data_IF_772023381070
#
_entry.id   IF_772023381070
#
_cell.length_a   1.000
_cell.length_b   1.000
_cell.length_c   1.000
_cell.angle_alpha   90.00
_cell.angle_beta   90.00
_cell.angle_gamma   90.00
#
_symmetry.space_group_name_H-M   'P 1'
#
loop_
_entity.id
_entity.type
_entity.pdbx_description
1 polymer ?
#
# COMPACT_ATOMS: atom_id res chain seq x y z
N UNK A 1 10.26 -19.06 14.09
CA UNK A 1 10.71 -18.69 12.88
C UNK A 1 9.73 -17.66 12.06
N UNK A 2 9.94 -16.41 12.32
CA UNK A 2 8.89 -14.87 11.88
C UNK A 2 9.24 -15.47 10.16
N UNK A 3 8.27 -15.02 9.55
CA UNK A 3 8.46 -14.27 8.04
C UNK A 3 7.61 -14.30 7.73
N UNK A 4 7.92 -13.09 6.35
CA UNK A 4 6.35 -12.31 5.31
C UNK A 4 6.80 -13.29 4.31
N UNK A 5 5.11 -12.92 3.99
CA UNK A 5 5.24 -13.57 2.52
C UNK A 5 4.51 -12.02 1.66
N UNK A 6 5.49 -12.09 0.79
CA UNK A 6 5.37 -10.97 -0.27
C UNK A 6 5.30 -11.52 -1.75
N UNK A 7 4.38 -10.73 -2.50
CA UNK A 7 4.17 -11.30 -4.36
C UNK A 7 4.61 -10.16 -4.90
N UNK A 8 5.53 -10.81 -5.97
CA UNK A 8 6.20 -9.75 -6.99
C UNK A 8 5.88 -10.80 -7.85
N UNK A 9 5.42 -10.11 -9.35
CA UNK A 9 5.22 -10.50 -10.54
C UNK A 9 4.17 -11.81 -10.46
N UNK A 10 3.28 -12.04 -9.66
CA UNK A 10 2.13 -12.97 -9.36
C UNK A 10 2.80 -14.13 -8.66
N UNK A 11 4.45 -13.95 -8.12
CA UNK A 11 4.92 -15.30 -7.81
C UNK A 11 4.70 -14.71 -6.00
N UNK A 12 3.98 -15.33 -5.17
CA UNK A 12 4.39 -15.15 -3.29
C UNK A 12 5.17 -16.43 -3.23
N UNK A 13 6.77 -15.34 -2.10
CA UNK A 13 8.07 -15.50 -1.95
C UNK A 13 7.76 -15.06 -0.65
N UNK A 14 8.58 -16.35 -0.10
CA UNK A 14 8.62 -16.00 1.63
C UNK A 14 10.14 -15.46 1.90
N UNK A 15 9.69 -14.44 2.88
CA UNK A 15 11.15 -14.13 3.25
C UNK A 15 11.17 -14.13 4.62
N UNK A 16 12.10 -14.83 5.29
CA UNK A 16 12.13 -14.77 6.63
C UNK A 16 12.64 -13.72 7.78
N UNK A 17 12.29 -13.94 8.79
CA UNK A 17 12.51 -12.82 9.24
C UNK A 17 14.38 -14.04 10.06
N UNK A 18 15.51 -12.95 10.65
CA UNK A 18 16.34 -13.80 11.17
C UNK A 18 16.24 -13.58 13.19
N UNK A 19 15.91 -12.27 13.55
CA UNK A 19 15.57 -11.61 14.53
C UNK A 19 14.85 -10.17 14.57
N UNK A 20 14.47 -10.67 15.45
CA UNK A 20 13.79 -8.76 15.95
C UNK A 20 14.26 -8.70 17.65
N UNK A 21 14.60 -7.63 17.69
CA UNK A 21 14.65 -7.27 19.15
C UNK A 21 14.79 -5.60 19.45
N UNK A 22 14.73 -5.07 20.71
CA UNK A 22 13.94 -3.81 20.93
C UNK A 22 15.12 -3.26 21.20
N UNK A 23 15.51 -1.54 20.92
CA UNK A 23 16.16 -0.68 21.17
C UNK A 23 15.46 0.53 21.57
N UNK A 24 16.47 1.50 22.11
CA UNK A 24 16.57 3.15 21.68
C UNK A 24 16.81 3.93 21.04
N UNK A 25 16.06 4.71 20.44
CA UNK A 25 16.80 5.64 19.72
C UNK A 25 17.70 6.92 20.12
N UNK A 26 19.00 7.37 19.53
CA UNK A 26 19.69 7.81 20.20
C UNK A 26 19.44 9.47 19.62
N UNK A 27 20.54 10.49 20.80
CA UNK A 27 20.24 11.58 20.17
C UNK A 27 20.99 12.00 18.56
N UNK A 28 20.79 12.43 18.20
CA UNK A 28 21.08 13.10 16.89
C UNK A 28 22.50 14.28 17.48
N UNK A 29 23.40 14.11 16.63
CA UNK A 29 24.55 14.65 16.82
C UNK A 29 24.39 15.78 14.95
N UNK A 30 24.93 16.99 15.50
CA UNK A 30 25.39 17.67 13.84
C UNK A 30 26.72 18.34 14.38
N UNK A 31 28.15 17.98 13.83
CA UNK A 31 29.24 18.04 14.08
C UNK A 31 29.45 19.62 13.46
N UNK A 32 30.39 20.49 13.13
CA UNK A 32 30.23 21.70 13.00
C UNK A 32 32.08 21.94 13.44
N UNK A 33 32.87 22.73 13.01
CA UNK A 33 34.13 22.44 12.68
C UNK A 33 34.24 23.02 14.57
N UNK A 34 33.79 23.63 15.11
CA UNK A 34 34.55 24.15 16.81
C UNK A 34 33.40 23.86 17.50
N UNK A 35 32.20 23.02 17.19
CA UNK A 35 31.30 22.84 18.47
C UNK A 35 30.42 21.59 18.02
N UNK A 36 29.71 20.62 18.50
CA UNK A 36 28.41 20.00 18.33
C UNK A 36 27.43 20.39 18.79
N UNK A 37 26.46 20.03 17.96
CA UNK A 37 24.99 20.48 18.25
C UNK A 37 24.59 19.19 19.01
N UNK A 38 23.64 18.80 20.13
CA UNK A 38 23.00 17.24 20.02
C UNK A 38 21.36 17.97 20.04
N UNK A 39 20.72 17.30 19.27
CA UNK A 39 19.06 16.70 19.75
C UNK A 39 18.58 15.78 20.00
N UNK A 40 18.13 16.20 20.97
CA UNK A 40 17.47 14.86 22.25
C UNK A 40 16.07 14.32 21.47
N UNK A 41 15.22 15.33 21.07
CA UNK A 41 14.18 15.01 20.54
C UNK A 41 13.77 13.38 20.26
N UNK A 42 14.46 12.66 20.01
CA UNK A 42 14.11 11.21 19.68
C UNK A 42 14.87 10.16 20.58
N UNK A 43 15.39 10.62 21.55
CA UNK A 43 16.56 9.79 22.46
C UNK A 43 15.93 9.26 23.61
N UNK A 44 15.61 8.10 23.68
CA UNK A 44 14.62 7.10 24.54
C UNK A 44 13.98 6.79 23.88
N UNK A 45 13.15 7.00 22.72
CA UNK A 45 11.96 6.46 21.87
C UNK A 45 12.11 5.09 21.62
N UNK A 46 11.29 4.34 22.01
CA UNK A 46 11.27 2.66 21.61
C UNK A 46 11.74 2.42 20.24
N UNK A 47 12.64 1.70 19.44
CA UNK A 47 12.97 1.48 18.38
C UNK A 47 12.72 0.02 17.96
N UNK A 48 12.22 -0.94 17.12
CA UNK A 48 12.75 -2.22 17.04
C UNK A 48 13.44 -2.50 15.88
N UNK A 49 14.34 -3.21 15.61
CA UNK A 49 15.12 -3.68 14.29
C UNK A 49 14.33 -4.85 14.10
N UNK A 50 14.23 -5.05 12.60
CA UNK A 50 13.90 -6.30 11.87
C UNK A 50 14.91 -6.79 11.80
N UNK A 51 15.84 -8.14 10.95
CA UNK A 51 16.57 -8.19 10.40
C UNK A 51 15.93 -9.19 9.69
N UNK A 52 16.25 -9.36 8.16
CA UNK A 52 15.67 -10.76 7.32
C UNK A 52 16.74 -11.51 7.64
N UNK A 53 16.34 -12.95 6.91
CA UNK A 53 17.63 -13.45 6.42
C UNK A 53 17.77 -13.41 4.66
N UNK A 54 18.83 -13.54 4.66
CA UNK A 54 19.03 -13.10 3.19
C UNK A 54 18.67 -14.03 1.83
N UNK A 55 17.28 -14.12 2.01
CA UNK A 55 16.24 -14.86 0.95
C UNK A 55 16.25 -13.73 0.00
N UNK A 56 16.20 -12.00 -0.14
CA UNK A 56 16.00 -11.36 -1.22
C UNK A 56 16.86 -11.34 -2.21
N UNK A 57 16.68 -11.46 -3.51
CA UNK A 57 17.16 -10.83 -4.52
C UNK A 57 17.25 -10.41 -5.42
N UNK A 58 16.14 -9.77 -5.26
CA UNK A 58 16.18 -8.39 -6.10
C UNK A 58 15.64 -7.28 -5.65
N UNK A 59 16.12 -5.93 -6.54
CA UNK A 59 15.21 -4.51 -5.44
C UNK A 59 13.78 -4.63 -5.72
N UNK A 60 12.51 -5.42 -6.27
CA UNK A 60 11.64 -5.52 -6.80
C UNK A 60 10.52 -5.95 -5.02
N UNK A 61 11.34 -7.10 -4.60
CA UNK A 61 11.91 -8.21 -3.82
C UNK A 61 11.65 -7.52 -2.32
N UNK A 62 12.46 -6.47 -2.22
CA UNK A 62 12.98 -5.71 -1.14
C UNK A 62 12.27 -4.34 -1.27
N UNK A 63 11.74 -3.46 -1.89
CA UNK A 63 10.02 -2.94 -1.97
C UNK A 63 9.49 -3.41 -1.85
N UNK A 64 8.65 -4.91 -2.41
CA UNK A 64 7.79 -5.28 -1.60
C UNK A 64 7.51 -5.90 -0.45
N UNK A 65 9.26 -6.58 0.06
CA UNK A 65 9.30 -6.42 1.36
C UNK A 65 8.86 -5.58 2.56
N UNK A 66 9.90 -4.32 2.44
CA UNK A 66 9.49 -3.41 2.91
C UNK A 66 8.20 -2.54 2.85
N UNK A 67 6.88 -2.65 1.76
CA UNK A 67 5.71 -2.28 1.89
C UNK A 67 5.21 -3.51 2.59
N UNK A 68 5.11 -4.20 2.27
CA UNK A 68 4.22 -5.52 3.59
C UNK A 68 4.16 -5.39 5.24
N UNK A 69 5.98 -5.29 4.94
CA UNK A 69 6.16 -4.93 6.46
C UNK A 69 5.52 -3.40 6.89
N UNK A 70 5.68 -2.67 6.49
CA UNK A 70 5.33 -1.14 6.75
C UNK A 70 3.33 -1.49 6.88
N UNK A 71 2.88 -2.48 5.70
CA UNK A 71 1.26 -2.55 6.04
C UNK A 71 0.92 -3.10 7.38
N UNK A 72 1.66 -4.31 7.44
CA UNK A 72 1.78 -5.06 8.82
C UNK A 72 1.75 -4.24 10.26
N UNK A 73 2.44 -3.53 10.14
CA UNK A 73 3.06 -2.50 11.55
C UNK A 73 1.79 -1.36 11.45
N UNK A 74 1.31 -0.94 10.66
CA UNK A 74 0.25 -0.26 10.44
C UNK A 74 -1.12 -0.54 11.30
N UNK A 75 -1.63 -2.13 10.42
CA UNK A 75 -2.55 -2.64 11.12
C UNK A 75 -2.68 -3.52 12.44
N UNK A 76 -1.44 -3.13 13.15
CA UNK A 76 -0.84 -3.75 14.62
C UNK A 76 -0.57 -2.05 15.44
N UNK A 77 -1.09 -1.26 14.97
CA UNK A 77 -0.94 0.40 15.57
C UNK A 77 0.33 0.61 16.12
N UNK A 78 1.50 -0.15 15.37
CA UNK A 78 3.01 -0.30 16.35
C UNK A 78 3.74 0.77 15.64
N UNK A 79 3.64 1.22 14.49
CA UNK A 79 4.28 2.71 14.11
C UNK A 79 3.46 3.43 13.28
N UNK A 80 3.51 4.91 12.69
CA UNK A 80 2.87 5.70 11.36
C UNK A 80 3.93 4.92 10.12
N UNK A 81 4.72 4.64 10.24
CA UNK A 81 5.80 4.09 9.73
C UNK A 81 5.95 4.95 8.33
N UNK A 82 6.74 6.62 8.53
CA UNK A 82 6.94 7.39 7.98
C UNK A 82 8.19 7.25 7.67
N UNK A 83 8.43 7.36 6.35
CA UNK A 83 10.23 6.56 6.02
C UNK A 83 10.87 8.36 5.94
N UNK A 84 9.86 9.27 5.52
CA UNK A 84 10.18 10.65 5.28
C UNK A 84 10.39 11.21 6.74
N UNK A 85 9.53 11.21 7.54
CA UNK A 85 10.00 11.50 9.25
C UNK A 85 10.61 10.78 10.09
N UNK A 86 11.09 9.46 9.45
CA UNK A 86 12.63 8.41 9.87
C UNK A 86 11.46 7.69 11.03
N UNK A 87 10.44 7.35 11.45
CA UNK A 87 9.13 6.15 11.77
C UNK A 87 10.29 4.98 11.38
N UNK A 88 10.48 5.26 10.07
CA UNK A 88 10.54 3.50 9.86
C UNK A 88 11.81 3.76 9.21
N UNK A 89 13.02 3.46 9.11
CA UNK A 89 14.42 3.26 8.58
C UNK A 89 14.63 1.84 7.49
N UNK A 90 15.28 2.08 6.83
CA UNK A 90 15.60 0.89 5.79
C UNK A 90 17.13 0.97 5.72
N UNK A 91 17.88 -0.10 5.78
CA UNK A 91 19.35 -0.42 5.76
C UNK A 91 19.44 -1.35 4.82
N UNK A 92 20.10 -1.29 3.56
CA UNK A 92 19.96 -2.70 3.09
C UNK A 92 21.57 -3.36 2.99
N UNK A 93 21.87 -4.77 3.19
CA UNK A 93 23.15 -5.29 2.94
C UNK A 93 22.97 -5.95 1.15
N UNK A 94 23.58 -5.35 0.61
CA UNK A 94 23.74 -5.93 -1.09
C UNK A 94 25.02 -6.63 -1.00
N UNK A 95 25.40 -8.04 -1.44
CA UNK A 95 26.15 -8.38 -2.10
C UNK A 95 25.78 -9.26 -3.75
N UNK A 96 26.74 -10.06 -4.19
CA UNK A 96 26.67 -10.49 -5.38
C UNK A 96 27.28 -11.91 -5.31
N UNK A 97 27.38 -12.87 -6.18
CA UNK A 97 28.05 -14.36 -6.09
C UNK A 97 27.73 -14.72 -7.58
N UNK A 98 28.65 -15.45 -8.10
CA UNK A 98 28.75 -16.31 -9.39
C UNK A 98 27.62 -17.38 -9.11
N UNK A 99 26.90 -17.56 -10.12
CA UNK A 99 25.87 -18.75 -10.05
C UNK A 99 26.57 -20.25 -10.13
N UNK A 100 25.80 -20.88 -9.03
CA UNK A 100 26.10 -22.01 -8.42
C UNK A 100 27.40 -22.11 -7.26
N UNK A 101 27.77 -20.63 -7.07
CA UNK A 101 28.38 -20.67 -5.46
C UNK A 101 27.28 -20.20 -4.17
N UNK A 102 27.79 -21.09 -3.25
CA UNK A 102 27.10 -21.11 -1.56
C UNK A 102 27.25 -19.79 -1.25
N UNK A 103 28.67 -19.25 -0.94
CA UNK A 103 28.98 -18.65 -0.14
C UNK A 103 28.57 -17.19 -0.84
N UNK A 104 28.71 -16.18 0.04
CA UNK A 104 27.76 -15.30 -0.31
C UNK A 104 29.45 -14.39 -0.38
N UNK A 105 29.20 -13.31 -1.40
CA UNK A 105 30.40 -11.99 -1.57
C UNK A 105 30.29 -11.24 -0.36
N UNK A 106 31.21 -10.27 -0.72
CA UNK A 106 31.46 -9.48 0.22
C UNK A 106 30.40 -8.21 -0.03
N UNK A 107 29.56 -8.17 1.98
CA UNK A 107 28.77 -7.02 1.54
C UNK A 107 29.15 -5.58 1.59
N UNK A 108 28.09 -5.04 1.44
CA UNK A 108 27.70 -3.13 0.90
C UNK A 108 26.69 -3.04 1.66
N UNK A 109 26.87 -2.24 2.84
CA UNK A 109 25.74 -1.51 3.64
C UNK A 109 25.18 -0.38 2.42
N UNK A 110 24.19 -0.09 2.84
CA UNK A 110 23.62 0.94 1.65
C UNK A 110 22.66 1.63 3.01
N UNK A 111 22.96 2.81 3.06
CA UNK A 111 21.86 3.82 4.40
C UNK A 111 21.42 5.17 3.57
N UNK A 112 20.32 5.85 4.34
CA UNK A 112 19.75 6.92 3.55
C UNK A 112 18.69 6.34 2.90
N UNK A 113 17.77 5.63 2.44
CA UNK A 113 16.72 4.95 2.06
C UNK A 113 15.62 5.56 2.10
N UNK A 114 15.42 6.85 1.56
CA UNK A 114 13.95 7.57 2.68
C UNK A 114 12.67 7.16 1.61
N UNK A 115 12.59 6.06 1.02
CA UNK A 115 11.55 6.16 0.07
C UNK A 115 11.56 4.55 -0.06
N UNK A 116 10.40 3.28 -0.37
CA UNK A 116 10.56 2.10 -0.75
C UNK A 116 10.83 2.37 -2.28
N UNK A 117 10.39 3.07 -2.93
CA UNK A 117 11.15 3.28 -4.31
C UNK A 117 12.81 3.18 -4.49
N UNK A 118 13.13 4.07 -3.61
CA UNK A 118 14.44 3.90 -3.47
C UNK A 118 15.29 2.80 -3.05
N UNK A 119 14.85 1.97 -2.10
CA UNK A 119 14.99 0.90 -1.70
C UNK A 119 15.63 -0.13 -2.81
N UNK A 120 14.34 0.15 -3.61
CA UNK A 120 14.91 -0.89 -5.03
C UNK A 120 15.51 -0.30 -5.89
N UNK A 121 15.59 1.03 -6.11
CA UNK A 121 16.58 1.59 -6.94
C UNK A 121 18.09 1.55 -6.57
N UNK A 122 18.46 1.66 -4.98
CA UNK A 122 19.87 1.39 -5.05
C UNK A 122 20.18 -0.18 -4.72
N UNK A 123 19.31 -0.69 -4.63
CA UNK A 123 19.65 -2.11 -4.64
C UNK A 123 19.93 -2.44 -6.35
N UNK A 124 19.36 -2.22 -7.31
CA UNK A 124 19.72 -2.18 -8.61
C UNK A 124 20.65 -1.72 -9.41
N UNK A 125 21.21 -0.41 -8.52
CA UNK A 125 22.34 0.53 -8.77
C UNK A 125 23.42 -0.52 -8.32
N UNK A 126 23.52 -0.80 -6.80
CA UNK A 126 24.86 -1.04 -6.40
C UNK A 126 25.35 -2.83 -6.50
N UNK A 127 24.16 -3.51 -7.18
CA UNK A 127 24.30 -4.83 -7.74
C UNK A 127 24.89 -4.26 -9.61
N UNK A 128 24.67 -4.00 -10.24
CA UNK A 128 25.10 -3.09 -11.32
C UNK A 128 26.67 -2.75 -10.82
N UNK A 129 27.22 -1.74 -9.55
CA UNK A 129 27.87 -1.67 -9.62
C UNK A 129 29.46 -2.99 -8.91
N UNK A 130 28.59 -3.76 -8.52
CA UNK A 130 29.60 -4.71 -7.93
C UNK A 130 29.47 -5.65 -9.18
N UNK A 131 29.14 -5.95 -10.06
CA UNK A 131 29.11 -6.56 -11.26
C UNK A 131 30.19 -6.00 -12.33
N UNK A 132 30.04 -4.53 -11.98
CA UNK A 132 31.41 -4.05 -13.03
C UNK A 132 32.94 -3.91 -12.63
N UNK A 133 32.93 -4.13 -11.19
CA UNK A 133 33.81 -4.63 -10.64
C UNK A 133 34.41 -5.44 -10.55
N UNK A 134 33.61 -6.96 -10.52
CA UNK A 134 33.84 -7.82 -10.60
C UNK A 134 34.26 -8.64 -11.91
N UNK A 135 33.74 -8.21 -13.10
CA UNK A 135 33.92 -8.47 -14.28
C UNK A 135 35.45 -7.74 -14.09
N UNK A 136 35.85 -6.59 -13.71
CA UNK A 136 36.97 -5.70 -14.19
C UNK A 136 38.37 -6.48 -13.34
N UNK A 137 38.14 -7.84 -12.85
CA UNK A 137 38.49 -8.68 -11.37
C UNK A 137 39.33 -7.50 -10.48
N UNK A 138 38.30 -6.28 -9.89
CA UNK A 138 38.32 -5.41 -8.78
C UNK A 138 38.03 -6.28 -7.81
N UNK A 139 38.70 -5.89 -6.41
CA UNK A 139 37.95 -6.28 -5.29
C UNK A 139 36.37 -5.51 -4.49
N UNK A 140 35.82 -5.93 -4.13
CA UNK A 140 34.65 -5.38 -3.53
C UNK A 140 34.62 -5.56 -2.21
N UNK A 141 35.08 -3.93 -1.50
CA UNK A 141 35.65 -3.62 -0.30
C UNK A 141 34.16 -3.91 0.75
N UNK A 142 34.09 -4.19 1.85
CA UNK A 142 33.13 -3.79 2.82
C UNK A 142 33.40 -2.12 3.02
N UNK A 143 32.15 -2.05 2.87
CA UNK A 143 31.77 -0.48 2.60
C UNK A 143 30.69 0.21 3.50
N UNK A 144 30.27 1.08 4.18
CA UNK A 144 29.12 1.70 4.04
C UNK A 144 28.99 2.98 2.90
N UNK A 145 27.79 2.46 2.32
CA UNK A 145 27.47 3.39 1.13
C UNK A 145 26.36 4.39 1.58
N UNK A 146 26.23 5.63 1.38
CA UNK A 146 24.47 6.41 1.33
C UNK A 146 23.97 6.44 -0.67
N UNK A 147 22.95 6.21 -0.37
CA UNK A 147 21.90 6.46 -1.83
C UNK A 147 22.03 7.80 -1.93
N UNK A 148 21.97 8.56 -3.05
CA UNK A 148 22.13 10.00 -3.17
C UNK A 148 20.64 9.87 -4.48
N UNK A 149 19.70 10.65 -4.22
CA UNK A 149 18.62 10.99 -4.81
C UNK A 149 18.85 11.77 -6.24
N UNK A 150 19.50 12.18 -6.46
CA UNK A 150 19.64 13.50 -7.71
C UNK A 150 20.67 12.62 -8.40
N UNK A 151 21.36 11.64 -8.02
CA UNK A 151 22.22 11.21 -9.20
C UNK A 151 21.67 9.94 -8.94
N UNK A 152 20.75 9.53 -8.18
CA UNK A 152 20.59 7.53 -8.36
C UNK A 152 21.38 6.80 -8.27
N UNK A 153 22.60 6.80 -7.35
CA UNK A 153 23.86 6.12 -7.17
C UNK A 153 24.08 6.02 -5.79
N UNK A 154 24.97 5.26 -5.46
CA UNK A 154 25.18 5.05 -4.20
C UNK A 154 26.53 5.63 -4.26
N UNK A 155 26.82 6.52 -2.80
CA UNK A 155 28.09 7.07 -3.11
C UNK A 155 29.07 6.61 -1.43
N UNK A 156 30.07 6.62 -1.83
CA UNK A 156 30.82 6.11 -0.54
C UNK A 156 31.17 7.00 0.88
N UNK A 157 30.47 6.42 1.72
CA UNK A 157 30.73 7.28 3.20
C UNK A 157 31.71 6.70 3.78
N UNK A 158 32.06 5.09 4.24
CA UNK A 158 33.28 4.78 5.10
C UNK A 158 33.54 3.64 4.62
N UNK A 159 35.04 3.01 4.31
CA UNK A 159 35.12 1.30 4.56
C UNK A 159 35.11 0.56 5.69
N UNK A 160 35.03 -0.21 5.75
CA UNK A 160 34.95 -1.06 7.32
C UNK A 160 35.85 -1.74 6.96
N UNK A 161 36.46 -1.44 7.71
CA UNK A 161 38.56 -2.09 8.24
C UNK A 161 38.28 -3.69 9.34
N UNK A 162 36.77 -3.66 9.70
CA UNK A 162 36.49 -4.88 10.43
C UNK A 162 35.27 -4.78 11.21
N UNK A 163 34.74 -5.78 11.25
CA UNK A 163 33.75 -6.47 11.51
C UNK A 163 33.34 -5.22 13.38
N UNK A 164 32.85 -4.51 13.72
CA UNK A 164 31.92 -3.96 14.75
C UNK A 164 31.59 -4.82 15.63
N UNK A 165 32.40 -5.28 16.81
CA UNK A 165 31.70 -5.91 17.89
C UNK A 165 31.37 -5.10 19.05
N UNK A 166 30.00 -5.19 18.82
CA UNK A 166 29.15 -3.74 19.75
C UNK A 166 29.25 -4.30 21.75
N UNK A 167 30.81 -5.57 21.83
CA UNK A 167 30.69 -5.86 23.13
C UNK A 167 29.68 -5.97 24.14
N UNK A 168 28.11 -6.84 23.49
CA UNK A 168 26.87 -6.76 24.05
C UNK A 168 27.23 -7.36 25.80
N UNK A 169 26.93 -6.92 26.37
CA UNK A 169 27.12 -7.47 28.07
C UNK A 169 25.67 -6.68 28.82
N UNK A 170 25.23 -7.28 29.54
CA UNK A 170 23.86 -7.58 30.44
C UNK A 170 24.12 -6.35 31.05
N UNK A 171 23.33 -4.91 31.69
CA UNK A 171 23.41 -3.99 32.26
C UNK A 171 22.94 -4.37 34.06
N UNK A 172 23.74 -4.28 34.89
CA UNK A 172 23.72 -5.00 36.09
C UNK A 172 22.40 -4.06 36.88
N UNK A 173 21.51 -2.88 36.34
CA UNK A 173 20.94 -2.15 36.46
C UNK A 173 19.81 -2.77 36.41
N UNK A 174 19.41 -3.70 35.22
CA UNK A 174 18.62 -4.29 34.69
C UNK A 174 17.99 -5.97 34.53
N UNK A 175 16.89 -5.70 35.77
CA UNK A 175 16.90 -7.45 35.87
C UNK A 175 16.58 -8.08 34.78
N UNK A 176 16.55 -9.32 34.47
CA UNK A 176 15.69 -10.12 33.52
C UNK A 176 14.43 -10.16 33.44
N UNK A 177 14.16 -9.59 32.26
CA UNK A 177 12.38 -9.33 32.11
C UNK A 177 11.99 -10.89 31.80
N UNK A 178 10.75 -11.28 32.77
CA UNK A 178 10.42 -12.91 32.19
C UNK A 178 8.77 -12.23 31.68
N UNK A 179 8.62 -12.67 30.73
CA UNK A 179 7.36 -12.34 30.42
C UNK A 179 5.64 -13.07 30.67
N UNK A 180 4.91 -13.10 31.64
CA UNK A 180 4.44 -13.83 31.73
C UNK A 180 3.57 -14.17 30.36
N UNK A 181 3.27 -15.95 30.38
CA UNK A 181 2.71 -16.51 29.67
C UNK A 181 1.25 -16.57 29.26
N UNK A 182 0.66 -16.02 30.53
CA UNK A 182 -0.77 -16.06 29.96
C UNK A 182 -0.97 -14.66 29.24
N UNK A 183 -0.41 -13.60 30.15
CA UNK A 183 -0.30 -12.05 28.91
C UNK A 183 -0.01 -11.97 27.37
N UNK A 184 1.31 -12.93 27.15
CA UNK A 184 1.45 -13.20 25.97
C UNK A 184 0.14 -14.01 25.23
N UNK A 185 -0.38 -14.68 25.59
CA UNK A 185 -1.58 -15.91 24.89
C UNK A 185 -2.47 -14.64 24.95
N UNK A 186 -2.90 -13.74 25.58
CA UNK A 186 -3.75 -12.90 25.60
C UNK A 186 -3.28 -11.85 24.18
N UNK A 187 -2.35 -11.13 24.57
CA UNK A 187 -1.69 -11.08 23.11
C UNK A 187 -1.72 -11.20 21.97
N UNK A 188 -1.39 -12.32 21.63
CA UNK A 188 -1.53 -13.24 20.58
C UNK A 188 -3.27 -13.52 20.28
N UNK A 189 -3.79 -13.41 21.29
CA UNK A 189 -5.40 -13.78 20.52
C UNK A 189 -6.15 -12.36 20.34
N UNK A 190 -5.75 -11.45 20.98
CA UNK A 190 -6.12 -10.03 20.71
C UNK A 190 -5.65 -9.02 19.25
N UNK A 191 -4.77 -9.69 18.46
CA UNK A 191 -4.25 -9.52 17.34
C UNK A 191 -5.15 -9.30 16.37
N UNK A 192 -5.24 -8.31 15.94
CA UNK A 192 -5.92 -7.99 14.62
C UNK A 192 -5.87 -8.85 13.50
N UNK A 193 -6.72 -8.88 12.55
CA UNK A 193 -6.35 -9.82 11.30
C UNK A 193 -5.13 -8.47 10.36
N UNK A 194 -4.16 -9.52 9.56
CA UNK A 194 -3.11 -8.76 9.48
C UNK A 194 -3.86 -9.16 7.84
N UNK A 195 -2.92 -7.85 6.88
CA UNK A 195 -3.34 -7.27 5.87
C UNK A 195 -3.22 -8.78 5.22
N UNK A 196 -2.78 -9.87 4.73
CA UNK A 196 -2.19 -11.00 3.74
C UNK A 196 -3.42 -11.88 4.84
N UNK A 197 -3.72 -12.35 5.63
CA UNK A 197 -5.06 -12.75 6.20
C UNK A 197 -6.28 -12.33 5.59
N UNK A 198 -6.62 -10.98 6.01
CA UNK A 198 -7.86 -9.80 5.06
C UNK A 198 -7.88 -10.84 3.33
N UNK A 199 -6.69 -10.43 2.93
CA UNK A 199 -6.22 -10.69 1.10
C UNK A 199 -6.99 -11.91 1.13
N UNK A 200 -6.76 -12.78 1.47
CA UNK A 200 -7.26 -14.59 1.61
C UNK A 200 -8.81 -14.34 1.64
N UNK A 201 -8.84 -13.86 2.89
CA UNK A 201 -10.61 -14.21 3.09
C UNK A 201 -11.43 -13.14 2.11
N UNK A 202 -11.15 -12.18 1.79
CA UNK A 202 -11.56 -11.24 0.70
C UNK A 202 -11.69 -12.34 -0.64
N UNK A 203 -10.25 -13.20 -0.99
CA UNK A 203 -10.81 -13.81 -2.04
C UNK A 203 -11.77 -15.07 -1.98
N UNK A 204 -11.75 -15.48 -0.73
CA UNK A 204 -12.32 -16.66 -0.43
C UNK A 204 -14.03 -16.79 -0.23
N UNK A 205 -14.19 -15.39 0.36
CA UNK A 205 -15.68 -15.20 1.04
C UNK A 205 -16.22 -14.06 0.29
N UNK A 206 -15.32 -13.39 -0.41
CA UNK A 206 -16.54 -12.23 -1.07
C UNK A 206 -15.85 -12.72 -2.40
N UNK A 207 -15.66 -13.12 -3.06
CA UNK A 207 -14.89 -13.87 -4.29
C UNK A 207 -14.21 -12.82 -5.28
N UNK A 208 -13.67 -11.90 -4.39
CA UNK A 208 -12.93 -10.85 -4.93
C UNK A 208 -11.59 -11.20 -5.77
N UNK A 209 -11.00 -10.36 -6.98
CA UNK A 209 -9.87 -10.67 -7.49
C UNK A 209 -8.30 -11.18 -6.32
N UNK A 210 -7.85 -11.19 -6.84
CA UNK A 210 -6.12 -11.03 -6.01
C UNK A 210 -6.25 -9.71 -6.06
N UNK A 211 -6.08 -8.93 -7.05
CA UNK A 211 -6.07 -7.54 -7.38
C UNK A 211 -6.44 -7.02 -6.74
N UNK A 212 -8.06 -6.81 -6.93
CA UNK A 212 -9.06 -5.78 -6.07
C UNK A 212 -9.05 -6.18 -4.26
N UNK A 213 -8.67 -7.54 -4.23
CA UNK A 213 -8.31 -7.88 -2.00
C UNK A 213 -6.92 -7.12 -1.94
N UNK A 214 -5.99 -7.04 -2.50
CA UNK A 214 -4.44 -6.80 -2.61
C UNK A 214 -4.93 -4.95 -1.88
N UNK A 215 -5.56 -4.43 -3.49
CA UNK A 215 -5.68 -2.47 -3.27
C UNK A 215 -6.45 -2.54 -2.28
N UNK A 216 -7.33 -3.19 -1.88
CA UNK A 216 -8.71 -3.02 -0.21
C UNK A 216 -7.68 -3.24 0.67
N UNK A 217 -6.49 -4.58 0.64
CA UNK A 217 -5.70 -4.62 2.04
C UNK A 217 -4.87 -4.00 2.45
N UNK A 218 -3.73 -3.37 1.05
CA UNK A 218 -3.12 -2.06 0.87
C UNK A 218 -2.94 -0.96 2.07
N UNK A 219 -4.11 -0.56 2.55
CA UNK A 219 -4.32 0.27 3.55
C UNK A 219 -5.54 -0.22 4.60
N UNK A 220 -5.36 0.38 5.52
CA UNK A 220 -6.06 -0.46 7.02
C UNK A 220 -7.13 0.48 7.09
N UNK A 221 -6.95 1.75 6.47
CA UNK A 221 -8.68 2.29 6.76
C UNK A 221 -9.65 2.14 5.31
N UNK A 222 -9.20 1.74 4.53
CA UNK A 222 -9.66 1.55 3.42
C UNK A 222 -10.21 0.37 3.39
N UNK A 223 -10.04 -1.27 3.86
CA UNK A 223 -9.75 -2.44 4.11
C UNK A 223 -11.63 -2.41 5.47
N UNK A 224 -11.15 -1.46 6.22
CA UNK A 224 -12.15 -1.03 7.92
C UNK A 224 -13.72 -0.66 6.81
N UNK A 225 -13.30 0.29 5.68
CA UNK A 225 -14.38 0.95 5.31
C UNK A 225 -14.82 0.39 4.61
N UNK A 226 -14.65 -0.63 3.42
CA UNK A 226 -14.98 -1.71 2.99
C UNK A 226 -15.44 -2.85 3.30
N UNK A 227 -15.35 -3.16 4.58
CA UNK A 227 -15.83 -4.14 5.70
C UNK A 227 -17.29 -3.21 5.80
N UNK A 228 -16.99 -2.59 6.80
CA UNK A 228 -18.46 -1.85 6.98
C UNK A 228 -19.26 -1.44 6.04
N UNK A 229 -18.95 -1.18 4.58
CA UNK A 229 -20.00 -0.84 3.62
C UNK A 229 -20.77 -1.77 3.41
N UNK A 230 -19.53 -3.29 3.26
CA UNK A 230 -20.11 -4.90 2.80
C UNK A 230 -21.49 -5.33 3.99
N UNK A 231 -21.55 -4.79 4.90
CA UNK A 231 -22.11 -5.08 6.27
C UNK A 231 -23.21 -4.80 5.80
N UNK A 232 -23.84 -3.68 5.29
CA UNK A 232 -24.97 -3.15 4.69
C UNK A 232 -25.89 -3.54 3.66
N UNK A 233 -24.60 -4.38 2.38
CA UNK A 233 -25.10 -4.50 0.79
C UNK A 233 -24.00 -5.71 0.96
N UNK A 234 -24.36 -6.76 -0.08
CA UNK A 234 -23.84 -7.53 -0.07
C UNK A 234 -23.05 -7.67 -1.77
N UNK A 235 -23.03 -7.12 -2.17
CA UNK A 235 -22.54 -6.67 -3.66
C UNK A 235 -20.66 -6.70 -3.57
N UNK A 236 -20.47 -7.17 -3.35
CA UNK A 236 -18.51 -7.00 -2.73
C UNK A 236 -18.23 -6.27 -4.22
N UNK A 237 -18.04 -6.65 -5.07
CA UNK A 237 -17.47 -6.99 -6.15
C UNK A 237 -17.99 -5.34 -6.67
N UNK A 238 -19.27 -4.78 -6.76
CA UNK A 238 -19.58 -3.19 -7.26
C UNK A 238 -19.08 -2.49 -5.94
N UNK A 239 -18.97 -2.76 -5.02
CA UNK A 239 -18.62 -2.10 -3.44
C UNK A 239 -17.03 -1.79 -3.91
N UNK A 240 -16.83 -2.73 -4.23
CA UNK A 240 -14.83 -2.81 -4.89
C UNK A 240 -15.02 -1.65 -5.55
N UNK A 241 -15.42 -1.85 -6.83
CA UNK A 241 -15.18 -0.98 -7.64
C UNK A 241 -15.29 0.27 -7.52
N UNK A 242 -16.19 0.56 -6.56
CA UNK A 242 -16.91 2.13 -5.99
C UNK A 242 -15.86 2.72 -5.21
N UNK A 243 -15.40 1.86 -4.35
CA UNK A 243 -13.98 1.85 -3.48
C UNK A 243 -12.82 2.33 -4.30
N UNK A 244 -12.40 1.71 -5.02
CA UNK A 244 -10.83 1.49 -5.72
C UNK A 244 -10.84 2.38 -6.81
N UNK A 245 -12.39 2.66 -7.53
CA UNK A 245 -11.94 3.86 -8.67
C UNK A 245 -12.67 5.25 -8.44
N UNK A 246 -14.10 4.81 -7.86
CA UNK A 246 -14.50 6.57 -7.72
C UNK A 246 -14.11 6.99 -6.11
N UNK A 247 -13.83 6.58 -5.35
CA UNK A 247 -13.74 7.09 -3.78
C UNK A 247 -12.14 7.05 -3.84
N UNK A 248 -11.19 6.35 -4.15
CA UNK A 248 -10.11 6.56 -3.87
C UNK A 248 -9.30 7.93 -5.41
N UNK A 249 -10.42 7.83 -6.10
CA UNK A 249 -9.78 8.95 -6.74
C UNK A 249 -10.06 10.04 -6.77
N UNK A 250 -11.45 10.11 -5.83
CA UNK A 250 -11.42 11.44 -5.24
C UNK A 250 -10.43 11.77 -4.31
N UNK A 251 -10.25 10.80 -3.34
CA UNK A 251 -9.43 11.31 -2.34
C UNK A 251 -8.01 11.63 -2.77
N UNK A 252 -7.55 10.60 -3.77
CA UNK A 252 -6.48 11.08 -4.59
C UNK A 252 -6.22 12.62 -5.26
N UNK A 253 -7.41 12.87 -6.45
CA UNK A 253 -7.65 14.02 -6.68
C UNK A 253 -7.93 15.18 -6.01
N UNK A 254 -8.01 15.18 -4.73
CA UNK A 254 -8.47 16.11 -3.67
C UNK A 254 -7.16 16.38 -2.73
N UNK A 255 -6.09 15.66 -2.61
CA UNK A 255 -5.26 15.55 -1.66
C UNK A 255 -5.98 15.51 0.12
N UNK A 256 -7.08 14.49 0.22
CA UNK A 256 -7.63 13.97 1.84
C UNK A 256 -7.34 12.81 1.87
N UNK A 257 -7.53 12.73 3.52
CA UNK A 257 -7.29 11.48 3.63
C UNK A 257 -8.85 10.90 3.85
N UNK A 258 -8.41 9.48 3.68
CA UNK A 258 -10.08 8.77 3.66
C UNK A 258 -10.78 8.84 4.65
N UNK A 259 -9.95 8.98 5.98
CA UNK A 259 -11.04 9.28 7.15
C UNK A 259 -11.99 10.57 7.29
N UNK A 260 -11.21 11.52 6.40
CA UNK A 260 -11.80 12.77 6.47
C UNK A 260 -13.21 13.08 5.42
N UNK A 261 -12.98 12.02 4.42
CA UNK A 261 -14.45 12.14 3.39
C UNK A 261 -15.97 11.83 4.31
N UNK A 262 -16.86 12.67 3.92
CA UNK A 262 -18.09 13.17 4.59
C UNK A 262 -18.80 11.90 4.25
N UNK A 263 -18.39 10.65 3.04
CA UNK A 263 -19.73 9.89 2.82
C UNK A 263 -18.92 8.54 3.57
N UNK A 264 -20.62 8.38 4.40
CA UNK A 264 -20.55 7.29 5.64
C UNK A 264 -20.53 5.62 4.38
N UNK A 265 -20.01 4.38 5.24
CA UNK A 265 -20.10 3.52 4.44
C UNK A 265 -21.55 2.61 4.02
N UNK A 266 -22.21 3.31 4.60
CA UNK A 266 -23.76 3.11 4.97
C UNK A 266 -24.69 3.88 3.06
N UNK A 267 -23.91 4.69 3.39
CA UNK A 267 -24.33 6.02 2.08
C UNK A 267 -23.89 5.19 0.70
N UNK A 268 -22.47 4.83 1.01
CA UNK A 268 -22.04 4.21 -0.47
C UNK A 268 -22.47 2.93 -0.22
N UNK A 269 -23.33 1.92 0.49
CA UNK A 269 -23.69 0.14 0.36
C UNK A 269 -25.15 0.98 -0.48
N UNK A 270 -25.81 1.86 -0.04
CA UNK A 270 -27.17 2.67 -0.19
C UNK A 270 -26.85 2.86 -1.98
N UNK A 271 -26.02 3.80 -2.37
CA UNK A 271 -25.86 4.30 -3.52
C UNK A 271 -25.54 2.72 -4.46
N UNK A 272 -25.05 1.81 -4.33
CA UNK A 272 -24.41 0.97 -4.96
C UNK A 272 -25.87 -0.60 -5.02
N UNK A 273 -26.10 0.11 -4.05
CA UNK A 273 -27.66 -0.86 -4.19
C UNK A 273 -28.62 -0.18 -5.21
N UNK A 274 -28.83 1.04 -5.28
CA UNK A 274 -29.56 1.25 -6.10
C UNK A 274 -29.28 1.45 -7.56
N UNK A 275 -28.03 1.14 -7.89
CA UNK A 275 -27.27 1.25 -9.26
C UNK A 275 -27.40 -0.54 -9.63
N UNK A 276 -27.61 -1.53 -8.55
CA UNK A 276 -27.47 -2.59 -8.80
C UNK A 276 -28.84 -3.18 -9.48
N UNK A 277 -29.82 -2.72 -7.99
CA UNK A 277 -31.39 -2.62 -8.53
C UNK A 277 -31.71 -1.51 -9.97
N UNK A 278 -30.82 -0.93 -11.12
CA UNK A 278 -31.14 -0.29 -11.82
C UNK A 278 -32.81 1.12 -11.56
N UNK A 279 -32.53 1.55 -10.59
CA UNK A 279 -32.99 2.30 -9.94
C UNK A 279 -32.02 3.79 -10.41
N UNK A 280 -31.21 3.72 -10.62
CA UNK A 280 -30.46 5.07 -10.63
C UNK A 280 -28.94 4.57 -11.91
N UNK A 281 -28.65 5.33 -12.99
CA UNK A 281 -28.23 5.06 -13.67
C UNK A 281 -26.49 5.31 -13.09
N UNK A 282 -25.42 4.69 -13.43
CA UNK A 282 -24.52 5.13 -13.72
C UNK A 282 -23.93 6.42 -13.30
N UNK A 283 -24.20 7.19 -14.34
CA UNK A 283 -23.94 8.60 -14.28
C UNK A 283 -24.71 9.43 -13.67
N UNK A 284 -25.88 9.02 -13.21
CA UNK A 284 -26.56 9.80 -11.78
C UNK A 284 -25.97 9.26 -10.67
N UNK A 285 -25.33 8.02 -10.38
CA UNK A 285 -24.85 7.89 -9.60
C UNK A 285 -24.29 8.50 -9.21
N UNK A 286 -22.80 9.11 -9.60
CA UNK A 286 -21.37 10.05 -9.93
C UNK A 286 -22.14 10.92 -9.49
N UNK A 287 -23.35 11.51 -9.76
CA UNK A 287 -23.24 12.92 -9.82
C UNK A 287 -24.05 12.95 -8.01
N UNK A 288 -24.35 11.97 -7.31
CA UNK A 288 -25.05 11.91 -6.15
C UNK A 288 -23.98 11.50 -5.28
N UNK A 289 -22.82 11.06 -6.07
CA UNK A 289 -21.33 10.21 -5.44
C UNK A 289 -21.04 11.68 -4.95
N UNK A 290 -20.19 12.71 -6.00
CA UNK A 290 -19.90 13.81 -5.51
C UNK A 290 -20.40 14.56 -4.24
N UNK A 291 -21.59 14.69 -4.23
CA UNK A 291 -22.60 15.37 -2.82
C UNK A 291 -22.46 14.55 -2.19
N UNK A 292 -22.53 13.30 -1.77
CA UNK A 292 -21.84 12.76 -0.51
C UNK A 292 -20.51 12.82 -0.17
N UNK A 293 -19.69 12.82 -1.07
CA UNK A 293 -18.32 13.34 -1.00
C UNK A 293 -18.15 14.86 -0.36
N UNK A 294 -18.93 15.63 -0.58
CA UNK A 294 -19.14 17.08 -0.30
C UNK A 294 -19.96 17.48 1.00
N UNK A 295 -21.04 16.92 1.39
CA UNK A 295 -21.74 17.16 2.60
C UNK A 295 -22.57 15.96 3.21
N UNK A 296 -22.44 16.40 4.46
CA UNK A 296 -23.49 15.65 5.16
C UNK A 296 -24.91 15.16 4.82
N UNK A 297 -24.97 14.44 3.78
CA UNK A 297 -26.46 14.07 3.44
C UNK A 297 -26.68 12.64 3.10
N UNK A 298 -28.19 12.63 3.40
CA UNK A 298 -28.05 10.79 2.66
C UNK A 298 -28.65 10.95 1.22
N UNK A 299 -28.35 9.45 1.18
CA UNK A 299 -28.67 9.36 -0.81
C UNK A 299 -30.15 9.49 -1.08
N UNK A 300 -31.23 9.27 -0.06
CA UNK A 300 -32.03 9.42 -0.40
C UNK A 300 -32.41 11.34 -0.60
N UNK A 301 -31.68 11.41 0.56
CA UNK A 301 -32.25 13.31 0.24
C UNK A 301 -31.59 13.71 -0.81
N UNK A 302 -30.59 13.60 -1.75
CA UNK A 302 -29.66 14.19 -2.98
C UNK A 302 -30.50 13.63 -3.97
N UNK A 303 -31.03 12.34 -3.76
CA UNK A 303 -31.73 12.09 -5.14
C UNK A 303 -33.52 12.48 -5.65
N UNK A 304 -34.30 13.06 -3.98
CA UNK A 304 -34.83 13.43 -3.70
C UNK A 304 -34.71 15.10 -4.60
N UNK A 305 -33.67 15.75 -4.08
CA UNK A 305 -33.42 16.97 -4.68
C UNK A 305 -32.79 17.03 -6.19
N UNK A 306 -32.12 16.09 -6.31
CA UNK A 306 -31.78 15.75 -7.90
C UNK A 306 -32.67 15.74 -8.95
N UNK A 307 -34.25 15.05 -7.95
CA UNK A 307 -35.52 14.83 -9.06
C UNK A 307 -34.64 13.60 -10.20
N UNK A 308 -33.96 13.12 -9.44
CA UNK A 308 -33.72 11.86 -10.04
C UNK A 308 -34.79 10.73 -10.45
N UNK A 309 -35.04 10.24 -11.10
CA UNK A 309 -36.13 9.07 -11.65
C UNK A 309 -35.90 9.15 -12.64
N UNK A 310 -35.53 7.36 -12.79
CA UNK A 310 -35.38 6.47 -13.38
C UNK A 310 -36.86 5.87 -14.12
N UNK A 311 -37.20 6.37 -15.36
CA UNK A 311 -38.40 5.36 -15.97
C UNK A 311 -37.86 4.24 -16.57
N UNK A 312 -38.16 3.31 -15.95
CA UNK A 312 -38.14 1.71 -16.11
C UNK A 312 -39.47 1.13 -16.81
N UNK A 313 -40.61 1.85 -17.44
CA UNK A 313 -41.81 1.72 -18.39
C UNK A 313 -41.36 1.45 -19.28
N UNK A 314 -41.83 0.14 -19.82
CA UNK A 314 -41.45 -0.01 -20.92
C UNK A 314 -42.42 -0.17 -21.73
N UNK A 315 -43.90 0.59 -21.43
CA UNK A 315 -44.51 0.84 -22.76
C UNK A 315 -44.21 2.92 -22.75
N UNK A 316 -43.57 3.23 -21.82
CA UNK A 316 -43.71 4.73 -22.09
C UNK A 316 -42.12 4.81 -22.67
N UNK A 317 -40.75 4.38 -22.43
CA UNK A 317 -39.89 3.77 -22.73
C UNK A 317 -40.22 3.76 -25.00
N UNK A 318 -41.39 2.95 -25.16
CA UNK A 318 -41.56 2.10 -26.34
C UNK A 318 -42.30 3.48 -26.91
N UNK A 319 -42.97 4.28 -26.10
CA UNK A 319 -44.02 5.46 -26.93
C UNK A 319 -42.81 6.73 -27.53
N UNK A 320 -42.12 6.67 -25.98
CA UNK A 320 -40.45 7.83 -26.67
C UNK A 320 -39.78 7.33 -28.32
N UNK A 321 -39.19 6.15 -28.08
CA UNK A 321 -38.72 5.58 -28.98
C UNK A 321 -40.07 5.88 -30.36
N UNK A 322 -41.27 5.38 -30.34
CA UNK A 322 -41.82 5.51 -31.63
C UNK A 322 -42.22 6.94 -32.22
N UNK A 323 -42.25 8.26 -31.09
CA UNK A 323 -41.85 9.38 -31.31
C UNK A 323 -40.87 9.80 -32.06
N UNK A 324 -39.34 9.16 -31.49
CA UNK A 324 -38.06 9.45 -32.18
C UNK A 324 -37.86 9.32 -33.45
N UNK A 325 -38.71 8.13 -33.93
CA UNK A 325 -38.24 7.26 -34.90
C UNK A 325 -39.25 7.75 -35.85
N UNK A 326 -40.80 8.76 -35.43
CA UNK A 326 -41.22 10.09 -36.32
C UNK A 326 -41.16 10.88 -36.54
N UNK A 327 -39.84 11.68 -35.28
CA UNK A 327 -39.63 13.00 -35.52
C UNK A 327 -38.46 12.82 -36.58
N UNK A 328 -37.71 11.81 -37.01
CA UNK A 328 -36.14 11.39 -37.80
C UNK A 328 -36.76 10.09 -38.50
N UNK A 329 -37.49 11.10 -39.93
CA UNK A 329 -37.43 9.76 -40.47
C UNK A 329 -36.55 9.39 -41.57
N UNK A 330 -35.72 10.60 -41.43
CA UNK A 330 -34.28 10.68 -42.25
C UNK A 330 -32.98 9.93 -42.04
N UNK A 331 -33.05 10.07 -40.32
CA UNK A 331 -31.99 9.22 -39.65
C UNK A 331 -32.48 7.76 -39.84
N UNK A 332 -33.57 7.37 -39.62
CA UNK A 332 -33.66 6.15 -39.71
C UNK A 332 -33.83 5.13 -40.94
N UNK A 333 -33.91 6.34 -41.79
CA UNK A 333 -33.42 5.97 -43.50
C UNK A 333 -32.33 5.31 -43.93
N UNK A 334 -31.41 6.48 -43.58
CA UNK A 334 -30.22 6.15 -42.71
C UNK A 334 -28.99 5.21 -42.38
N UNK A 335 -29.82 4.91 -40.82
CA UNK A 335 -29.46 3.13 -40.06
C UNK A 335 -29.67 2.36 -40.92
N UNK A 336 -31.31 2.16 -41.53
CA UNK A 336 -31.09 1.18 -42.57
C UNK A 336 -30.86 1.09 -43.52
N UNK A 337 -29.81 1.80 -44.16
CA UNK A 337 -29.30 2.44 -45.44
C UNK A 337 -27.68 1.82 -44.71
N UNK A 338 -27.59 1.04 -43.25
CA UNK A 338 -26.12 0.97 -42.79
C UNK A 338 -25.37 1.93 -42.48
N UNK A 339 -25.80 3.03 -41.96
CA UNK A 339 -25.28 4.40 -41.41
C UNK A 339 -25.17 4.43 -40.27
N UNK A 340 -24.17 3.50 -39.53
CA UNK A 340 -24.15 3.33 -38.00
C UNK A 340 -24.23 4.26 -36.88
N UNK A 341 -23.83 5.52 -37.58
CA UNK A 341 -23.88 7.32 -37.18
C UNK A 341 -24.99 7.46 -36.62
N UNK A 342 -26.00 6.94 -38.01
CA UNK A 342 -27.62 7.75 -37.29
C UNK A 342 -28.39 6.86 -36.22
N UNK A 343 -27.84 6.18 -35.70
CA UNK A 343 -28.66 5.41 -34.20
C UNK A 343 -27.81 6.43 -33.30
N UNK A 344 -26.88 6.67 -33.35
CA UNK A 344 -26.31 7.68 -31.79
C UNK A 344 -26.80 9.31 -32.43
N UNK A 345 -27.51 9.58 -33.18
CA UNK A 345 -27.72 10.90 -33.38
C UNK A 345 -29.59 10.84 -32.69
N UNK A 346 -30.32 9.38 -32.90
CA UNK A 346 -31.17 9.28 -32.40
C UNK A 346 -31.52 9.16 -31.32
#
# INVERSE_FOLDING_TARGET
NGYLLIDVDQQEKKIEIERIHLEEDTAKQLHFDTYTLLDYNRCGVPLIEIVTKPNIRSGKEAAAYVEQLKNTLLYLDVSDCKMEDGSLRCDVNVSIRPYGQKEYGTKVEIKNLNSISNVEKAIDYEVKRQKALFLKNQTIDMETRRFDEQSKTTVLMRKKTSAVDYKYFTEDNIVPIQLDVNWVHQVITNLPELPHQKMIRYQKEYGLSNYDARVLTSNKELAHYFEATIAHYSNYKLIANWLMVETLGYVNKNNILLKNIKMKPQDLAKLVQLIDEGKISSKQAKNVFEQLMQKEQSVEEIIQKMNIVQINDSNQINEWIQQVLQEFPASVSDYQAGKDRAFGFM
#
